data_IF_634565036200
#
_entry.id   IF_634565036200
#
_cell.length_a   1.000
_cell.length_b   1.000
_cell.length_c   1.000
_cell.angle_alpha   90.00
_cell.angle_beta   90.00
_cell.angle_gamma   90.00
#
_symmetry.space_group_name_H-M   'P 1'
#
loop_
_entity.id
_entity.type
_entity.pdbx_description
1 polymer ?
#
# COMPACT_ATOMS: atom_id res chain seq x y z
N UNK A 1 -56.26 -7.15 -41.49
CA UNK A 1 -55.26 -6.29 -41.66
C UNK A 1 -54.19 -6.50 -40.76
N UNK A 2 -52.46 -6.33 -40.97
CA UNK A 2 -51.67 -6.53 -39.94
C UNK A 2 -51.19 -5.67 -38.96
N UNK A 3 -50.57 -6.36 -38.06
CA UNK A 3 -50.04 -5.61 -37.30
C UNK A 3 -48.59 -5.40 -37.13
N UNK A 4 -48.17 -4.40 -37.28
CA UNK A 4 -46.97 -4.31 -37.54
C UNK A 4 -45.69 -3.92 -36.23
N UNK A 5 -45.13 -5.16 -36.03
CA UNK A 5 -44.08 -5.44 -35.03
C UNK A 5 -43.24 -4.23 -35.26
N UNK A 6 -42.59 -2.91 -34.30
CA UNK A 6 -41.81 -2.18 -34.01
C UNK A 6 -40.77 -2.48 -33.33
N UNK A 7 -39.84 -3.07 -34.08
CA UNK A 7 -38.10 -2.68 -34.28
C UNK A 7 -37.36 -1.75 -33.45
N UNK A 8 -37.67 -1.41 -31.99
CA UNK A 8 -36.66 -0.29 -31.39
C UNK A 8 -35.57 -1.11 -31.42
N UNK A 9 -34.02 -1.30 -31.88
CA UNK A 9 -32.52 -1.34 -31.54
C UNK A 9 -32.42 -0.69 -30.45
N UNK A 10 -32.21 -1.39 -29.45
CA UNK A 10 -31.63 -0.87 -28.06
C UNK A 10 -29.97 -0.67 -28.41
N UNK A 11 -29.02 0.00 -28.29
CA UNK A 11 -27.78 0.84 -28.15
C UNK A 11 -27.32 0.41 -27.01
N UNK A 12 -26.85 -0.42 -26.66
CA UNK A 12 -26.33 -0.81 -24.97
C UNK A 12 -24.48 0.02 -25.77
N UNK A 13 -24.43 1.64 -24.80
CA UNK A 13 -23.55 2.36 -24.85
C UNK A 13 -22.29 1.58 -23.92
N UNK A 14 -21.32 1.62 -24.01
CA UNK A 14 -20.85 0.89 -22.81
C UNK A 14 -19.65 1.78 -22.37
N UNK A 15 -20.19 2.68 -21.36
CA UNK A 15 -19.33 3.41 -21.02
C UNK A 15 -18.94 2.81 -20.14
N UNK A 16 -17.96 1.78 -20.00
CA UNK A 16 -17.02 1.55 -18.95
C UNK A 16 -15.98 1.98 -19.02
N UNK A 17 -15.41 3.67 -18.62
CA UNK A 17 -14.12 3.68 -18.41
C UNK A 17 -13.16 2.88 -17.59
N UNK A 18 -12.75 2.62 -18.48
CA UNK A 18 -11.18 1.72 -18.26
C UNK A 18 -10.64 1.91 -16.88
N UNK A 19 -10.63 0.83 -16.18
CA UNK A 19 -9.93 1.71 -14.10
C UNK A 19 -11.05 1.87 -13.66
N UNK A 20 -12.08 2.03 -13.55
CA UNK A 20 -12.98 2.09 -12.65
C UNK A 20 -13.71 0.66 -12.01
N UNK A 21 -13.25 0.20 -11.12
CA UNK A 21 -13.78 -1.05 -10.15
C UNK A 21 -15.14 -0.46 -10.09
N UNK A 22 -16.85 -0.84 -10.37
CA UNK A 22 -17.94 -0.93 -9.56
C UNK A 22 -18.07 -1.18 -8.76
N UNK A 23 -17.97 -0.49 -7.23
CA UNK A 23 -18.36 -1.07 -6.03
C UNK A 23 -19.24 -0.80 -5.69
N UNK A 24 -20.40 -1.38 -5.30
CA UNK A 24 -21.90 -1.11 -4.87
C UNK A 24 -21.76 -0.63 -3.75
N UNK A 25 -22.89 0.34 -3.52
CA UNK A 25 -22.99 1.31 -2.77
C UNK A 25 -23.42 0.45 -0.97
N UNK A 26 -23.89 -0.71 -0.88
CA UNK A 26 -23.74 -1.15 0.45
C UNK A 26 -22.17 -2.11 0.90
N UNK A 27 -21.34 -2.16 0.01
CA UNK A 27 -20.40 -2.58 0.35
C UNK A 27 -19.57 -1.30 1.02
N UNK A 28 -19.45 0.06 -0.25
CA UNK A 28 -19.08 1.49 0.38
C UNK A 28 -18.87 1.61 1.68
N UNK A 29 -20.79 1.13 2.31
CA UNK A 29 -21.15 1.70 3.71
C UNK A 29 -20.58 0.62 4.44
N UNK A 30 -19.95 -0.43 4.36
CA UNK A 30 -19.38 -1.56 4.98
C UNK A 30 -17.79 -1.08 5.54
N UNK A 31 -17.58 -1.05 4.24
CA UNK A 31 -15.86 -0.59 4.50
C UNK A 31 -15.96 1.17 5.07
N UNK A 32 -16.99 1.40 4.93
CA UNK A 32 -16.46 3.39 5.47
C UNK A 32 -16.97 2.92 7.22
N UNK A 33 -17.97 2.12 7.70
CA UNK A 33 -17.74 1.74 9.22
C UNK A 33 -16.83 0.59 9.44
N UNK A 34 -16.17 -0.02 9.10
CA UNK A 34 -14.76 -0.63 9.44
C UNK A 34 -13.82 0.27 9.92
N UNK A 35 -13.66 1.51 8.52
CA UNK A 35 -12.41 2.45 8.68
C UNK A 35 -12.80 3.32 9.79
N UNK A 36 -13.92 3.72 10.06
CA UNK A 36 -14.37 4.18 11.59
C UNK A 36 -14.22 3.58 12.66
N UNK A 37 -14.76 2.33 12.90
CA UNK A 37 -14.32 1.58 14.03
C UNK A 37 -12.72 1.84 14.32
N UNK A 38 -12.14 1.00 13.41
CA UNK A 38 -10.53 1.25 13.90
C UNK A 38 -10.33 2.66 13.86
N UNK A 39 -10.60 3.93 13.49
CA UNK A 39 -10.27 4.96 14.09
C UNK A 39 -9.97 5.03 15.57
N UNK A 40 -11.93 4.99 15.73
CA UNK A 40 -12.08 5.09 17.13
C UNK A 40 -11.53 4.48 18.36
N UNK A 41 -11.03 3.01 17.80
CA UNK A 41 -10.46 1.90 18.75
C UNK A 41 -8.65 2.60 18.90
N UNK A 42 -8.33 3.13 18.51
CA UNK A 42 -7.16 3.75 18.04
C UNK A 42 -6.67 5.00 18.79
N UNK A 43 -7.91 5.89 18.98
CA UNK A 43 -7.93 7.20 19.41
C UNK A 43 -8.14 7.14 20.75
N UNK A 44 -7.51 6.29 21.74
CA UNK A 44 -8.34 5.94 23.46
C UNK A 44 -6.97 5.61 23.93
N UNK A 45 -5.33 5.86 23.37
CA UNK A 45 -4.43 5.61 24.27
C UNK A 45 -3.74 7.07 24.45
N UNK A 46 -3.18 7.80 25.58
CA UNK A 46 -2.20 8.48 25.90
C UNK A 46 -1.57 7.77 26.90
N UNK A 47 -0.12 7.72 27.29
CA UNK A 47 0.86 6.87 28.03
C UNK A 47 1.12 7.69 29.56
N UNK A 48 1.15 6.18 30.65
CA UNK A 48 1.37 6.52 32.06
C UNK A 48 2.74 5.38 32.00
N UNK A 49 3.67 5.84 32.30
CA UNK A 49 4.46 4.69 33.12
C UNK A 49 4.29 3.11 33.53
N UNK A 50 5.32 2.20 33.08
CA UNK A 50 5.98 1.42 34.05
C UNK A 50 6.02 1.53 35.80
N UNK A 51 5.34 -0.50 35.94
CA UNK A 51 6.58 -0.75 36.86
C UNK A 51 6.37 -2.17 36.48
N UNK A 52 7.41 -3.02 37.03
CA UNK A 52 7.53 -4.62 36.76
C UNK A 52 7.32 -5.48 37.67
N UNK A 53 6.85 -6.91 37.87
CA UNK A 53 6.87 -8.02 38.41
C UNK A 53 6.77 -8.67 37.40
N UNK A 54 7.71 -9.98 37.60
CA UNK A 54 7.92 -11.34 37.02
C UNK A 54 7.01 -11.90 38.54
N UNK A 55 6.71 -13.43 39.20
CA UNK A 55 7.37 -14.43 38.09
C UNK A 55 5.84 -15.38 38.83
N UNK A 56 5.88 -16.55 38.60
CA UNK A 56 5.41 -17.18 36.90
C UNK A 56 4.72 -18.58 37.11
N UNK A 57 3.97 -18.92 36.09
CA UNK A 57 3.63 -20.87 35.91
C UNK A 57 3.52 -21.16 34.84
N UNK A 58 4.36 -21.83 34.40
CA UNK A 58 4.62 -22.94 33.12
C UNK A 58 3.59 -23.87 32.58
N UNK A 59 4.08 -23.42 31.38
CA UNK A 59 4.25 -24.56 30.65
C UNK A 59 3.30 -25.16 29.44
N UNK A 60 3.55 -25.89 28.37
CA UNK A 60 3.26 -26.43 27.13
C UNK A 60 2.29 -25.37 26.10
N UNK A 61 2.64 -26.29 25.32
CA UNK A 61 3.33 -26.19 24.15
C UNK A 61 2.74 -26.73 22.49
N UNK A 62 3.39 -26.64 21.47
CA UNK A 62 2.94 -26.64 20.46
C UNK A 62 1.84 -25.51 19.66
N UNK A 63 1.95 -25.07 18.56
CA UNK A 63 2.00 -25.65 17.15
C UNK A 63 0.67 -25.59 16.47
N UNK A 64 0.00 -24.27 15.75
CA UNK A 64 -0.68 -24.63 14.50
C UNK A 64 -0.64 -23.00 13.67
N UNK A 65 0.13 -23.83 12.54
CA UNK A 65 0.19 -22.63 11.33
C UNK A 65 -1.31 -22.87 10.31
N UNK A 66 -2.04 -22.13 10.58
CA UNK A 66 -3.71 -21.57 9.99
C UNK A 66 -2.81 -21.60 8.15
N UNK A 67 -3.03 -22.23 7.20
CA UNK A 67 -2.64 -22.15 5.71
C UNK A 67 -3.53 -22.09 4.76
N UNK A 68 -3.07 -21.82 3.79
CA UNK A 68 -4.66 -21.44 2.74
C UNK A 68 -4.78 -22.79 2.43
N UNK A 69 -6.58 -23.02 2.37
CA UNK A 69 -7.43 -24.02 1.91
C UNK A 69 -6.87 -24.30 0.47
N UNK A 70 -6.45 -25.45 0.63
CA UNK A 70 -5.80 -26.14 -0.68
C UNK A 70 -7.09 -27.10 -1.45
N UNK A 71 -6.44 -26.62 -3.06
CA UNK A 71 -8.22 -28.02 -3.34
C UNK A 71 -8.45 -29.33 -3.14
N UNK A 72 -9.14 -29.93 -2.43
CA UNK A 72 -9.27 -31.27 -2.26
C UNK A 72 -8.70 -32.11 -3.19
N UNK A 73 -7.63 -32.92 -3.53
CA UNK A 73 -7.37 -34.14 -4.24
C UNK A 73 -8.06 -35.09 -3.44
N UNK A 74 -9.13 -35.58 -4.34
CA UNK A 74 -10.15 -37.24 -4.17
C UNK A 74 -8.80 -38.21 -4.34
N UNK A 75 -8.24 -39.10 -3.12
CA UNK A 75 -8.26 -40.24 -3.05
C UNK A 75 -8.67 -41.28 -3.61
N UNK A 76 -7.99 -42.35 -4.10
CA UNK A 76 -8.64 -43.87 -4.30
C UNK A 76 -7.80 -44.87 -3.55
N UNK A 77 -9.12 -45.14 -2.73
CA UNK A 77 -8.55 -46.63 -2.11
C UNK A 77 -8.18 -47.57 -2.53
N UNK A 78 -6.94 -47.78 -2.51
CA UNK A 78 -6.17 -49.56 -2.89
C UNK A 78 -6.65 -50.16 -1.87
N UNK A 79 -7.27 -51.54 -2.02
CA UNK A 79 -7.47 -52.47 -1.30
C UNK A 79 -6.62 -53.76 -2.12
N UNK A 80 -5.67 -54.87 -2.18
CA UNK A 80 -5.24 -55.67 -2.58
C UNK A 80 -5.22 -56.81 -1.36
N UNK A 81 -6.25 -57.74 -2.13
CA UNK A 81 -6.33 -59.49 -1.45
C UNK A 81 -6.27 -60.32 -2.62
N UNK A 82 -6.02 -61.60 -2.54
CA UNK A 82 -5.77 -62.37 -3.82
C UNK A 82 -6.76 -63.58 -3.40
N UNK A 83 -8.04 -63.42 -4.37
CA UNK A 83 -7.99 -65.05 -4.75
C UNK A 83 -8.55 -66.15 -3.63
N UNK A 84 -9.52 -67.42 -4.03
CA UNK A 84 -8.97 -67.83 -5.51
C UNK A 84 -10.85 -68.47 -6.20
N UNK A 85 -10.03 -69.27 -7.26
CA UNK A 85 -10.79 -70.40 -7.94
C UNK A 85 -12.05 -69.75 -8.47
N UNK A 86 -12.59 -70.13 -10.26
CA UNK A 86 -12.65 -71.11 -11.03
C UNK A 86 -12.71 -70.57 -12.58
N UNK A 87 -12.12 -71.49 -13.39
CA UNK A 87 -11.95 -71.15 -14.39
C UNK A 87 -13.46 -71.13 -15.24
N UNK A 88 -13.91 -70.23 -16.44
CA UNK A 88 -14.54 -70.53 -17.20
C UNK A 88 -13.67 -69.67 -18.80
N UNK A 89 -13.67 -70.13 -19.83
CA UNK A 89 -13.32 -69.81 -21.11
C UNK A 89 -14.66 -69.47 -21.88
N UNK A 90 -15.15 -67.92 -21.63
CA UNK A 90 -16.11 -67.79 -22.62
C UNK A 90 -15.96 -66.00 -22.62
N UNK A 91 -16.04 -65.55 -24.30
CA UNK A 91 -16.20 -65.17 -25.06
C UNK A 91 -15.44 -63.42 -24.76
N UNK A 92 -14.54 -62.74 -25.52
CA UNK A 92 -14.61 -61.77 -25.80
C UNK A 92 -15.29 -61.22 -26.43
N UNK A 93 -16.81 -60.58 -25.27
CA UNK A 93 -17.65 -59.71 -25.71
C UNK A 93 -16.85 -58.48 -26.64
N UNK A 94 -16.82 -57.76 -27.52
CA UNK A 94 -16.45 -56.39 -27.54
C UNK A 94 -16.90 -55.21 -26.45
N UNK A 95 -16.18 -54.86 -25.53
CA UNK A 95 -16.83 -53.57 -24.48
C UNK A 95 -16.99 -52.36 -25.61
N UNK A 96 -18.67 -52.17 -25.84
CA UNK A 96 -19.12 -51.01 -26.74
C UNK A 96 -18.75 -49.88 -26.04
N UNK A 97 -18.52 -49.50 -24.56
CA UNK A 97 -18.29 -48.67 -23.98
C UNK A 97 -17.02 -47.91 -24.16
N UNK A 98 -16.23 -48.82 -24.13
CA UNK A 98 -14.59 -48.57 -24.29
C UNK A 98 -14.43 -46.87 -25.74
N UNK A 99 -14.50 -47.18 -26.24
CA UNK A 99 -14.56 -46.09 -27.66
C UNK A 99 -14.77 -44.76 -27.16
N UNK A 100 -16.26 -44.58 -26.50
CA UNK A 100 -16.72 -43.43 -26.15
C UNK A 100 -15.98 -42.79 -24.72
N UNK A 101 -15.66 -43.99 -23.61
CA UNK A 101 -14.25 -43.32 -22.65
C UNK A 101 -13.40 -42.53 -23.45
N UNK A 102 -12.81 -42.80 -24.33
CA UNK A 102 -11.70 -42.63 -24.80
C UNK A 102 -11.91 -40.92 -25.77
N UNK A 103 -13.10 -41.03 -26.46
CA UNK A 103 -13.28 -39.85 -27.27
C UNK A 103 -13.78 -38.41 -26.12
N UNK A 104 -14.55 -39.07 -25.10
CA UNK A 104 -14.60 -38.18 -23.98
C UNK A 104 -13.40 -37.89 -23.00
N UNK A 105 -12.58 -38.75 -23.04
CA UNK A 105 -11.13 -38.20 -22.54
C UNK A 105 -10.27 -37.22 -23.69
N UNK A 106 -10.32 -37.59 -24.85
CA UNK A 106 -9.54 -36.66 -26.01
C UNK A 106 -10.16 -35.29 -25.92
N UNK A 107 -11.31 -35.24 -25.48
CA UNK A 107 -11.99 -34.62 -25.72
C UNK A 107 -12.23 -32.98 -24.72
N UNK A 108 -12.14 -34.22 -23.42
CA UNK A 108 -11.62 -33.20 -22.05
C UNK A 108 -10.11 -32.49 -22.11
N UNK A 109 -9.28 -33.18 -22.76
CA UNK A 109 -7.67 -33.19 -22.69
C UNK A 109 -8.00 -31.62 -24.01
N UNK A 110 -8.71 -31.77 -24.84
CA UNK A 110 -8.86 -30.38 -25.69
C UNK A 110 -9.36 -29.42 -25.34
N UNK A 111 -10.60 -29.37 -24.15
CA UNK A 111 -10.89 -28.34 -23.37
C UNK A 111 -10.03 -27.56 -22.49
N UNK A 112 -9.62 -28.74 -21.73
CA UNK A 112 -8.04 -28.38 -21.13
C UNK A 112 -7.11 -27.44 -21.20
N UNK A 113 -6.89 -27.69 -22.48
CA UNK A 113 -5.61 -27.08 -23.08
C UNK A 113 -6.05 -26.08 -24.06
N UNK A 114 -7.26 -25.37 -24.49
CA UNK A 114 -7.76 -24.05 -25.04
C UNK A 114 -8.28 -23.14 -23.81
N UNK A 115 -8.86 -24.23 -22.61
CA UNK A 115 -8.94 -22.96 -21.36
C UNK A 115 -6.96 -22.68 -20.96
N UNK A 116 -6.81 -23.50 -20.68
CA UNK A 116 -5.27 -22.94 -20.37
C UNK A 116 -4.49 -21.76 -21.04
N UNK A 117 -4.46 -22.33 -22.72
CA UNK A 117 -3.97 -21.15 -23.09
C UNK A 117 -4.74 -19.70 -23.09
N UNK A 118 -6.31 -19.70 -22.85
CA UNK A 118 -6.72 -18.74 -22.45
C UNK A 118 -6.32 -18.14 -21.30
N UNK A 119 -6.10 -18.66 -19.87
CA UNK A 119 -5.60 -18.08 -18.96
C UNK A 119 -4.25 -17.87 -19.13
N UNK A 120 -3.75 -18.63 -19.47
CA UNK A 120 -2.24 -17.89 -19.85
C UNK A 120 -2.12 -16.52 -20.57
N UNK A 121 -3.38 -16.37 -21.43
CA UNK A 121 -3.58 -15.19 -22.21
C UNK A 121 -3.81 -14.01 -21.25
N UNK A 122 -4.69 -14.12 -20.36
CA UNK A 122 -5.18 -13.06 -19.27
C UNK A 122 -4.25 -13.03 -18.38
N UNK A 123 -3.60 -13.80 -17.76
CA UNK A 123 -2.36 -13.66 -17.03
C UNK A 123 -1.23 -12.93 -17.90
N UNK A 124 -0.88 -13.01 -18.93
CA UNK A 124 0.39 -12.52 -19.39
C UNK A 124 -0.21 -10.85 -19.80
N UNK A 125 -1.65 -10.53 -20.48
CA UNK A 125 -2.00 -9.11 -20.46
C UNK A 125 -2.04 -8.28 -18.97
N UNK A 126 -2.32 -8.93 -17.92
CA UNK A 126 -2.42 -8.55 -16.47
C UNK A 126 -0.93 -8.60 -15.79
N UNK A 127 0.15 -8.83 -16.12
CA UNK A 127 1.37 -8.84 -15.89
C UNK A 127 1.85 -7.74 -16.69
N UNK A 128 2.09 -7.95 -18.06
CA UNK A 128 2.22 -6.54 -19.18
C UNK A 128 1.49 -5.17 -18.38
N UNK A 129 0.50 -5.58 -18.16
CA UNK A 129 0.11 -4.07 -17.26
C UNK A 129 0.45 -3.48 -15.73
N UNK A 130 0.49 -4.53 -15.13
CA UNK A 130 1.04 -4.56 -13.92
C UNK A 130 2.70 -4.04 -14.15
N UNK A 131 3.48 -4.39 -14.99
CA UNK A 131 4.89 -4.34 -15.42
C UNK A 131 4.85 -2.46 -15.51
N UNK A 132 4.07 -2.35 -16.72
CA UNK A 132 4.40 -0.83 -17.25
C UNK A 132 3.79 0.31 -16.29
N UNK A 133 2.88 -0.33 -15.41
CA UNK A 133 1.84 0.55 -14.41
C UNK A 133 2.83 0.79 -13.02
N UNK A 134 4.24 -0.31 -12.96
CA UNK A 134 5.16 0.12 -12.28
C UNK A 134 6.45 0.47 -12.39
N UNK A 135 6.64 0.49 -14.08
CA UNK A 135 7.94 1.66 -14.80
C UNK A 135 7.08 2.84 -14.80
N UNK A 136 5.82 2.91 -15.22
CA UNK A 136 5.39 4.24 -15.11
C UNK A 136 5.49 4.86 -13.46
N UNK A 137 4.80 4.36 -12.28
CA UNK A 137 5.06 4.58 -11.05
C UNK A 137 6.85 4.83 -10.71
N UNK A 138 7.83 4.08 -11.60
CA UNK A 138 9.24 4.38 -11.12
C UNK A 138 9.33 5.46 -11.27
N UNK A 139 9.59 5.84 -12.77
CA UNK A 139 9.76 7.01 -13.60
C UNK A 139 9.20 8.84 -12.46
N UNK A 140 7.90 8.17 -12.16
CA UNK A 140 7.18 9.41 -11.12
C UNK A 140 8.01 9.81 -10.18
N UNK A 141 8.56 8.32 -9.70
CA UNK A 141 9.09 8.44 -8.07
C UNK A 141 11.00 8.82 -8.82
N UNK A 142 11.49 8.96 -9.49
CA UNK A 142 12.90 9.15 -10.06
C UNK A 142 12.59 11.21 -9.97
N UNK A 143 11.31 11.40 -10.82
CA UNK A 143 10.89 12.61 -10.89
C UNK A 143 11.06 13.58 -9.93
N UNK A 144 10.18 12.83 -9.25
CA UNK A 144 9.52 13.80 -8.11
C UNK A 144 10.59 13.61 -7.09
N UNK A 145 11.64 12.91 -6.76
CA UNK A 145 12.68 12.59 -6.04
C UNK A 145 13.89 13.54 -6.56
N UNK A 146 14.10 13.89 -8.01
CA UNK A 146 14.86 14.81 -8.16
C UNK A 146 14.23 16.16 -8.11
N UNK A 147 13.29 16.59 -8.09
CA UNK A 147 12.86 18.10 -7.52
C UNK A 147 12.56 18.35 -6.11
N UNK A 148 12.09 17.33 -5.59
CA UNK A 148 12.78 17.41 -3.96
C UNK A 148 13.91 17.77 -3.87
N UNK A 149 15.12 17.28 -3.95
CA UNK A 149 16.18 16.97 -4.18
C UNK A 149 16.65 18.08 -4.24
N UNK A 150 16.40 18.99 -5.44
CA UNK A 150 16.39 20.50 -5.82
C UNK A 150 16.07 21.13 -5.49
N UNK A 151 14.63 21.34 -4.65
CA UNK A 151 13.83 22.08 -3.34
C UNK A 151 14.87 22.48 -2.55
N UNK A 152 15.20 20.93 -2.02
CA UNK A 152 16.33 21.00 -0.58
C UNK A 152 17.76 21.80 -0.66
N UNK A 153 18.24 21.61 -2.24
CA UNK A 153 19.08 21.86 -2.59
C UNK A 153 19.38 23.93 -2.35
N UNK A 154 18.23 24.08 -3.09
CA UNK A 154 18.19 25.54 -3.34
C UNK A 154 17.78 26.32 -2.10
N UNK A 155 16.97 25.65 -1.21
CA UNK A 155 16.70 25.68 0.29
C UNK A 155 17.68 26.06 0.84
N UNK A 156 18.75 25.07 0.81
CA UNK A 156 20.12 24.75 1.72
C UNK A 156 21.13 26.28 1.15
N UNK A 157 20.90 26.40 -0.24
CA UNK A 157 21.53 27.48 -0.74
C UNK A 157 21.48 28.92 -0.38
N UNK A 158 19.85 28.80 0.29
CA UNK A 158 19.56 30.08 0.49
C UNK A 158 20.07 30.36 1.70
N UNK A 159 19.57 29.52 2.99
CA UNK A 159 20.24 29.49 4.30
C UNK A 159 21.55 29.67 4.18
N UNK A 160 22.59 28.80 3.38
CA UNK A 160 23.88 28.69 3.56
C UNK A 160 24.58 30.07 3.18
N UNK A 161 24.36 30.76 2.35
CA UNK A 161 24.39 31.90 1.99
C UNK A 161 24.52 33.15 2.55
N UNK A 162 22.89 32.64 3.35
CA UNK A 162 22.77 33.70 5.05
C UNK A 162 23.41 33.10 5.95
N UNK A 163 25.06 32.74 5.94
CA UNK A 163 25.32 32.52 6.76
C UNK A 163 25.69 33.97 7.85
N UNK A 164 24.85 33.88 9.04
CA UNK A 164 24.52 35.37 9.65
C UNK A 164 25.78 36.05 10.31
N UNK A 165 26.53 36.89 9.38
CA UNK A 165 27.79 37.59 10.29
C UNK A 165 27.34 37.93 11.28
N UNK A 166 27.47 38.30 12.55
CA UNK A 166 27.23 38.51 13.87
C UNK A 166 26.14 39.42 13.68
N UNK A 167 24.88 39.71 13.58
CA UNK A 167 24.18 41.02 13.18
C UNK A 167 23.82 42.08 14.36
N UNK A 168 24.25 42.77 14.25
CA UNK A 168 24.39 43.93 15.37
C UNK A 168 25.51 43.36 16.23
N UNK A 169 26.49 43.27 16.26
CA UNK A 169 27.75 42.33 16.96
C UNK A 169 28.66 43.03 17.30
N UNK A 170 28.95 44.72 17.28
CA UNK A 170 29.28 46.00 18.29
C UNK A 170 28.30 46.75 19.30
N UNK A 171 26.97 46.66 18.92
CA UNK A 171 25.96 47.07 19.85
C UNK A 171 25.68 45.53 20.79
N UNK A 172 25.77 44.59 20.66
CA UNK A 172 25.75 43.30 21.23
C UNK A 172 26.92 43.32 22.52
N UNK A 173 28.02 43.78 21.85
CA UNK A 173 29.58 44.54 22.39
C UNK A 173 29.07 44.87 23.58
N UNK A 174 28.54 46.16 23.48
CA UNK A 174 28.39 47.59 24.28
C UNK A 174 27.39 46.78 24.94
N UNK A 175 26.34 46.13 24.98
CA UNK A 175 25.51 45.95 25.84
C UNK A 175 25.66 44.67 27.02
N UNK A 176 27.04 43.28 26.35
CA UNK A 176 27.47 42.72 27.10
C UNK A 176 28.65 43.05 27.86
N UNK A 177 28.78 44.64 27.23
CA UNK A 177 29.75 45.41 28.44
C UNK A 177 29.50 45.60 29.30
N UNK A 178 28.40 46.39 29.01
CA UNK A 178 27.88 47.80 30.34
C UNK A 178 27.04 46.72 31.52
N UNK A 179 26.66 45.35 31.48
CA UNK A 179 26.09 44.22 32.12
C UNK A 179 27.19 43.93 32.57
N UNK A 180 28.56 43.24 32.70
CA UNK A 180 29.45 43.09 33.26
C UNK A 180 30.45 43.94 34.20
N UNK A 181 30.23 45.39 33.62
CA UNK A 181 30.43 46.59 34.59
C UNK A 181 29.19 46.68 35.37
N UNK A 182 27.81 46.75 35.35
CA UNK A 182 26.75 47.19 36.16
C UNK A 182 25.95 46.05 36.90
N UNK A 183 26.50 45.10 37.24
CA UNK A 183 25.84 43.43 37.50
C UNK A 183 24.80 43.97 38.56
N UNK A 184 24.79 44.44 39.52
CA UNK A 184 24.01 44.72 40.46
C UNK A 184 22.68 45.65 40.39
N UNK A 185 22.60 46.46 39.08
CA UNK A 185 22.66 47.78 38.39
C UNK A 185 21.87 47.70 37.21
N UNK A 186 21.57 46.63 36.76
CA UNK A 186 21.11 46.28 35.29
C UNK A 186 20.23 47.50 34.05
N UNK A 187 19.27 48.12 35.13
CA UNK A 187 18.84 49.48 34.13
C UNK A 187 19.58 50.97 33.95
N UNK A 188 21.06 50.80 34.29
CA UNK A 188 21.95 51.39 33.87
C UNK A 188 22.30 51.49 32.44
N UNK A 189 22.02 49.72 32.03
CA UNK A 189 22.52 49.55 30.72
C UNK A 189 20.72 49.66 29.40
N UNK A 190 20.00 50.63 30.04
CA UNK A 190 18.74 50.44 29.01
C UNK A 190 19.20 51.48 27.95
N UNK A 191 19.97 51.94 27.67
CA UNK A 191 20.89 52.72 26.46
C UNK A 191 20.60 51.67 25.29
N UNK A 192 22.11 51.54 25.90
CA UNK A 192 22.84 50.26 24.85
C UNK A 192 22.31 48.75 24.41
N UNK A 193 20.97 48.54 25.47
CA UNK A 193 20.06 47.73 24.98
C UNK A 193 18.73 48.09 24.26
N UNK A 194 18.42 49.80 24.32
CA UNK A 194 17.58 50.17 22.76
C UNK A 194 18.15 50.18 21.47
N UNK A 195 19.31 50.53 21.52
CA UNK A 195 20.06 50.56 20.63
C UNK A 195 20.55 49.14 19.68
N UNK A 196 21.05 48.09 20.81
CA UNK A 196 20.91 46.61 19.86
C UNK A 196 19.54 46.66 19.52
N UNK A 197 18.27 46.79 20.49
CA UNK A 197 17.10 46.34 19.75
C UNK A 197 16.55 47.03 18.37
N UNK A 198 16.79 48.50 18.63
CA UNK A 198 16.49 48.86 17.42
C UNK A 198 17.24 48.41 16.03
N UNK A 199 18.84 48.37 15.98
CA UNK A 199 19.53 47.66 14.95
C UNK A 199 19.10 46.17 14.72
N UNK A 200 18.28 45.41 15.60
CA UNK A 200 17.92 44.19 15.43
C UNK A 200 16.70 44.57 14.71
N UNK A 201 15.44 45.39 15.16
CA UNK A 201 14.45 45.57 14.38
C UNK A 201 14.66 46.16 12.87
N UNK A 202 15.26 46.55 12.45
CA UNK A 202 15.84 47.57 11.47
C UNK A 202 16.75 46.16 10.33
N UNK A 203 16.94 45.78 10.64
CA UNK A 203 17.89 44.17 10.16
C UNK A 203 16.66 43.53 9.87
N UNK A 204 15.89 42.81 10.93
CA UNK A 204 14.55 42.23 10.34
C UNK A 204 13.42 43.16 9.31
N UNK A 205 13.33 44.52 9.74
CA UNK A 205 12.41 45.27 8.51
C UNK A 205 13.34 45.23 7.19
N UNK A 206 14.30 45.29 7.01
CA UNK A 206 15.25 45.07 6.15
C UNK A 206 15.42 43.67 5.04
N UNK A 207 15.41 42.53 5.81
CA UNK A 207 14.92 41.33 5.44
C UNK A 207 14.18 40.90 5.29
N UNK A 208 12.14 41.67 5.49
CA UNK A 208 11.24 41.36 5.35
C UNK A 208 11.05 42.15 3.62
N UNK A 209 11.41 43.21 3.55
CA UNK A 209 11.13 44.11 2.61
C UNK A 209 11.87 43.61 1.15
N UNK A 210 12.78 42.32 1.18
CA UNK A 210 13.43 42.10 -0.04
C UNK A 210 12.32 40.85 -0.47
#
# INVERSE_FOLDING_TARGET
MGNSPSNRKITVVNDEVAGVIKISDSVVRRLKGEIEREREAKSSHQPVQTKQQNEDSDLLKASTNETLPRPREMQVPNKAATSPSSGNKQNKEPNPYGHFMEEAHLTSLKIRQEKEAEIQRVQEHWRNQLLNLTEHYSKLAEQTEAEYRAAIEDIQRSFSKESFKDVCGEQKGCVLKCYKENKDKPLFCANEVKEFASCVDKFRADKLAR
#
